data_IF_396501994809
#
_entry.id   IF_396501994809
#
_cell.length_a   1.000
_cell.length_b   1.000
_cell.length_c   1.000
_cell.angle_alpha   90.00
_cell.angle_beta   90.00
_cell.angle_gamma   90.00
#
_symmetry.space_group_name_H-M   'P 1'
#
loop_
_entity.id
_entity.type
_entity.pdbx_description
1 polymer ?
#
# COMPACT_ATOMS: atom_id res chain seq x y z
N UNK A 1 11.30 -23.53 -5.23
CA UNK A 1 10.92 -22.64 -5.04
C UNK A 1 9.16 -21.81 -5.25
N UNK A 2 7.83 -21.99 -4.60
CA UNK A 2 6.73 -22.32 -5.54
C UNK A 2 7.02 -20.43 -5.28
N UNK A 3 6.46 -19.64 -6.34
CA UNK A 3 6.28 -18.48 -6.67
C UNK A 3 4.96 -18.18 -6.00
N UNK A 4 4.81 -17.48 -4.94
CA UNK A 4 3.51 -16.72 -4.71
C UNK A 4 2.29 -16.19 -5.46
N UNK A 5 1.51 -16.76 -5.92
CA UNK A 5 0.52 -16.10 -7.21
C UNK A 5 0.25 -17.48 -8.59
N UNK A 6 0.85 -18.43 -8.79
CA UNK A 6 1.46 -19.61 -9.21
C UNK A 6 -0.12 -19.34 -10.37
N UNK A 7 -1.15 -19.69 -9.59
CA UNK A 7 -2.28 -19.54 -10.54
C UNK A 7 -2.66 -17.96 -11.29
N UNK A 8 -2.20 -17.18 -10.62
CA UNK A 8 -2.47 -15.87 -11.42
C UNK A 8 -1.62 -15.17 -11.89
N UNK A 9 -0.77 -15.75 -13.05
CA UNK A 9 -0.08 -15.35 -13.73
C UNK A 9 1.94 -14.61 -12.80
N UNK A 10 2.42 -14.01 -13.67
CA UNK A 10 3.40 -12.92 -13.19
C UNK A 10 2.75 -11.48 -13.38
N UNK A 11 3.20 -10.97 -12.37
CA UNK A 11 2.76 -9.11 -11.66
C UNK A 11 2.83 -8.44 -13.17
N UNK A 12 3.17 -8.61 -14.18
CA UNK A 12 3.01 -8.06 -15.49
C UNK A 12 2.10 -8.48 -16.21
N UNK A 13 1.01 -9.24 -15.78
CA UNK A 13 -0.20 -9.84 -16.69
C UNK A 13 -0.77 -8.94 -17.50
N UNK A 14 -1.73 -8.97 -18.15
CA UNK A 14 -2.23 -7.69 -19.24
C UNK A 14 -3.31 -7.41 -18.28
N UNK A 15 -4.25 -8.78 -17.78
CA UNK A 15 -5.39 -8.93 -16.64
C UNK A 15 -5.28 -8.30 -15.71
N UNK A 16 -3.98 -7.86 -14.71
CA UNK A 16 -3.86 -6.87 -13.75
C UNK A 16 -3.18 -5.17 -14.22
N UNK A 17 -3.66 -4.96 -15.34
CA UNK A 17 -3.63 -3.90 -15.80
C UNK A 17 -5.11 -3.02 -15.38
N UNK A 18 -5.19 -1.53 -14.74
CA UNK A 18 -6.25 -0.91 -14.70
C UNK A 18 -6.01 0.28 -15.60
N UNK A 19 -6.79 0.41 -16.50
CA UNK A 19 -6.80 1.94 -16.89
C UNK A 19 -6.86 3.01 -16.29
N UNK A 20 -6.82 3.87 -16.31
CA UNK A 20 -6.79 5.16 -15.67
C UNK A 20 -6.15 6.54 -16.01
N UNK A 21 -7.12 7.49 -15.85
CA UNK A 21 -7.06 8.74 -16.10
C UNK A 21 -5.97 9.45 -15.78
N UNK A 22 -4.88 10.22 -16.03
CA UNK A 22 -3.92 10.24 -15.60
C UNK A 22 -3.69 11.21 -14.05
N UNK A 23 -5.07 12.35 -13.64
CA UNK A 23 -4.77 12.64 -12.44
C UNK A 23 -5.23 11.44 -11.42
N UNK A 24 -6.48 10.52 -11.58
CA UNK A 24 -6.69 9.68 -10.88
C UNK A 24 -5.34 8.43 -10.68
N UNK A 25 -4.95 8.29 -11.75
CA UNK A 25 -3.56 7.78 -11.87
C UNK A 25 -2.23 8.08 -10.94
N UNK A 26 -1.97 9.24 -10.43
CA UNK A 26 -0.87 10.02 -10.09
C UNK A 26 -1.50 9.92 -8.53
N UNK A 27 -2.74 9.74 -8.09
CA UNK A 27 -3.24 10.13 -6.72
C UNK A 27 -3.21 8.60 -6.29
N UNK A 28 -3.72 7.42 -7.00
CA UNK A 28 -3.77 6.16 -6.71
C UNK A 28 -1.95 5.97 -6.52
N UNK A 29 -1.25 5.75 -7.32
CA UNK A 29 0.22 5.19 -7.16
C UNK A 29 1.22 6.21 -6.53
N UNK A 30 1.51 7.37 -6.62
CA UNK A 30 2.36 8.03 -6.04
C UNK A 30 1.57 8.79 -4.40
N UNK A 31 0.45 9.02 -4.21
CA UNK A 31 0.07 10.13 -3.10
C UNK A 31 -0.72 8.31 -2.62
N UNK A 32 -1.03 7.50 -2.72
CA UNK A 32 -1.83 6.77 -2.09
C UNK A 32 -2.97 6.83 -1.31
N UNK A 33 -3.69 8.07 -2.10
CA UNK A 33 -4.98 9.15 -1.44
C UNK A 33 -6.56 7.83 -1.79
N UNK A 34 -6.28 7.19 -2.17
CA UNK A 34 -7.60 6.37 -2.10
C UNK A 34 -7.01 4.93 -2.61
N UNK A 35 -7.89 3.58 -2.69
CA UNK A 35 -7.73 2.35 -2.53
C UNK A 35 -8.97 2.16 -3.50
N UNK A 36 -8.93 0.90 -4.38
CA UNK A 36 -9.88 0.07 -4.75
C UNK A 36 -10.37 -1.21 -3.69
N UNK A 37 -11.56 -1.37 -3.06
CA UNK A 37 -11.91 -2.22 -2.16
C UNK A 37 -13.60 -3.00 -2.57
N UNK A 38 -13.67 -4.39 -2.24
CA UNK A 38 -14.52 -4.66 -2.30
C UNK A 38 -15.38 -4.23 -1.03
N UNK A 39 -16.92 -3.66 -1.43
CA UNK A 39 -18.35 -3.54 -0.48
C UNK A 39 -19.42 -4.58 -1.04
N UNK A 40 -19.44 -4.72 -0.08
CA UNK A 40 -21.16 -5.17 -0.03
C UNK A 40 -22.55 -3.98 -0.70
N UNK A 41 -22.83 -4.47 -2.07
CA UNK A 41 -23.78 -4.22 -2.82
C UNK A 41 -25.18 -4.20 -1.93
N UNK A 42 -26.31 -3.56 -1.78
CA UNK A 42 -27.94 -4.08 -1.60
C UNK A 42 -28.30 -4.29 -3.06
N UNK A 43 -28.39 -5.44 -3.63
CA UNK A 43 -28.94 -5.31 -5.08
C UNK A 43 -30.37 -5.63 -4.72
N UNK A 44 -31.37 -4.55 -4.81
CA UNK A 44 -32.37 -4.44 -4.32
C UNK A 44 -33.07 -5.10 -5.76
N UNK A 45 -33.30 -7.01 -5.86
CA UNK A 45 -34.34 -7.20 -6.82
C UNK A 45 -35.94 -6.90 -6.11
N UNK A 46 -36.68 -6.88 -6.60
CA UNK A 46 -37.93 -6.97 -6.17
C UNK A 46 -38.80 -8.63 -5.71
N UNK A 47 -37.77 -9.52 -6.18
CA UNK A 47 -37.93 -11.02 -5.48
C UNK A 47 -37.27 -11.41 -4.48
N UNK A 48 -36.19 -11.16 -4.54
CA UNK A 48 -34.55 -11.57 -3.47
C UNK A 48 -33.65 -10.18 -3.23
N UNK A 49 -33.52 -10.73 -2.08
CA UNK A 49 -32.39 -9.52 -1.31
C UNK A 49 -30.98 -10.66 -1.59
N UNK A 50 -30.58 -10.38 -2.85
CA UNK A 50 -28.89 -10.93 -3.44
C UNK A 50 -27.99 -10.07 -2.75
N UNK A 51 -26.80 -10.01 -2.24
CA UNK A 51 -26.09 -9.69 -1.58
C UNK A 51 -24.60 -9.11 -2.97
N UNK A 52 -24.96 -8.89 -3.48
CA UNK A 52 -23.29 -8.42 -4.64
C UNK A 52 -22.29 -8.09 -3.99
N UNK A 53 -21.11 -8.04 -4.40
CA UNK A 53 -19.78 -7.21 -3.86
C UNK A 53 -19.28 -6.47 -5.26
N UNK A 54 -18.97 -4.99 -4.97
CA UNK A 54 -18.38 -4.57 -6.05
C UNK A 54 -17.44 -3.98 -5.66
N UNK A 55 -16.45 -3.43 -6.20
CA UNK A 55 -15.00 -2.80 -6.26
C UNK A 55 -15.40 -1.58 -6.39
N UNK A 56 -15.26 -0.69 -5.48
CA UNK A 56 -14.94 0.81 -5.16
C UNK A 56 -14.25 1.70 -5.26
N UNK A 57 -14.00 2.79 -5.76
CA UNK A 57 -12.75 3.39 -4.66
C UNK A 57 -13.21 4.00 -3.18
N UNK A 58 -12.13 4.14 -3.04
CA UNK A 58 -12.28 4.97 -1.08
C UNK A 58 -11.59 5.66 -1.13
N UNK A 59 -11.13 6.77 -0.63
CA UNK A 59 -10.23 7.49 -0.40
C UNK A 59 -10.18 7.52 1.43
N UNK A 60 -9.06 7.88 1.90
CA UNK A 60 -8.74 7.55 3.10
C UNK A 60 -8.84 9.21 3.86
N UNK A 61 -8.97 10.08 3.34
CA UNK A 61 -9.20 11.30 3.97
C UNK A 61 -10.02 12.02 3.22
N UNK A 62 -10.69 13.56 3.28
CA UNK A 62 -11.79 14.52 3.04
C UNK A 62 -10.67 15.30 2.72
N UNK A 63 -9.55 15.65 2.62
CA UNK A 63 -8.44 16.83 2.66
C UNK A 63 -9.00 17.32 1.17
N UNK A 64 -9.19 16.99 0.23
CA UNK A 64 -9.78 17.42 -0.79
C UNK A 64 -10.80 16.93 -0.91
N UNK A 65 -11.62 18.00 -0.69
CA UNK A 65 -13.11 17.44 -0.70
C UNK A 65 -14.18 17.82 -2.18
N UNK A 66 -13.63 18.26 -3.28
CA UNK A 66 -13.94 18.09 -4.58
C UNK A 66 -13.51 16.58 -4.88
N UNK A 67 -12.66 16.35 -4.76
CA UNK A 67 -12.02 15.28 -5.24
C UNK A 67 -13.28 13.90 -4.60
N UNK A 68 -13.12 14.01 -3.30
CA UNK A 68 -13.89 13.53 -2.52
C UNK A 68 -15.53 12.96 -2.81
N UNK A 69 -15.75 14.07 -3.24
CA UNK A 69 -17.28 14.16 -3.24
C UNK A 69 -17.41 13.50 -4.88
N UNK A 70 -16.83 13.66 -5.72
CA UNK A 70 -16.90 13.56 -7.03
C UNK A 70 -16.69 11.57 -7.58
N UNK A 71 -15.42 11.45 -6.54
CA UNK A 71 -14.31 10.39 -6.85
C UNK A 71 -14.98 8.57 -5.75
N UNK A 72 -15.43 9.58 -4.45
CA UNK A 72 -15.79 8.55 -3.41
C UNK A 72 -16.78 7.74 -3.67
N UNK A 73 -16.68 6.07 -3.27
CA UNK A 73 -17.49 5.22 -3.10
C UNK A 73 -17.99 5.00 -5.17
N UNK A 74 -17.24 5.43 -6.23
CA UNK A 74 -17.54 5.14 -7.38
C UNK A 74 -17.18 3.78 -7.84
N UNK A 75 -18.22 2.80 -8.51
CA UNK A 75 -18.28 1.45 -8.71
C UNK A 75 -17.42 1.46 -9.90
N UNK A 76 -16.37 0.45 -9.99
CA UNK A 76 -15.58 -0.02 -11.14
C UNK A 76 -16.36 -1.00 -11.51
N UNK A 77 -16.91 -0.49 -12.55
CA UNK A 77 -17.48 -1.89 -13.63
C UNK A 77 -16.89 -2.46 -14.28
N UNK A 78 -15.68 -2.43 -14.46
CA UNK A 78 -14.49 -3.48 -15.48
C UNK A 78 -13.47 -3.33 -14.43
N UNK A 79 -13.02 -4.92 -13.59
CA UNK A 79 -12.04 -5.17 -12.53
C UNK A 79 -11.84 -6.84 -13.59
N UNK A 80 -10.92 -6.36 -14.11
CA UNK A 80 -10.50 -8.34 -14.87
C UNK A 80 -10.36 -9.30 -13.09
N UNK A 81 -10.92 -9.82 -13.47
CA UNK A 81 -10.57 -10.84 -11.63
C UNK A 81 -9.36 -11.38 -11.56
N UNK A 82 -8.32 -11.67 -12.31
CA UNK A 82 -6.63 -11.48 -12.26
C UNK A 82 -6.34 -10.31 -11.47
N UNK A 83 -6.78 -9.17 -11.88
CA UNK A 83 -6.36 -7.99 -11.04
C UNK A 83 -6.71 -8.08 -9.38
N UNK A 84 -7.20 -8.43 -9.58
CA UNK A 84 -7.90 -8.51 -7.65
C UNK A 84 -6.82 -8.86 -6.79
N UNK A 85 -6.38 -9.62 -6.65
CA UNK A 85 -5.31 -10.12 -5.95
C UNK A 85 -4.33 -8.82 -5.70
N UNK A 86 -3.54 -8.69 -6.37
CA UNK A 86 -3.06 -7.17 -6.90
C UNK A 86 -3.67 -5.81 -6.39
N UNK A 87 -4.80 -5.26 -6.59
CA UNK A 87 -5.30 -4.33 -5.92
C UNK A 87 -5.80 -4.74 -4.66
N UNK A 88 -5.73 -6.01 -3.83
CA UNK A 88 -5.60 -6.15 -2.29
C UNK A 88 -4.23 -5.49 -2.12
N UNK A 89 -3.44 -6.54 -2.80
CA UNK A 89 -2.16 -6.22 -2.32
C UNK A 89 -1.66 -4.12 -2.57
N UNK A 90 -2.10 -3.86 -3.25
CA UNK A 90 -2.04 -2.16 -3.28
C UNK A 90 -2.94 -1.55 -1.92
N UNK A 91 -3.88 -1.91 -1.75
CA UNK A 91 -5.00 -1.76 -0.96
C UNK A 91 -3.85 -2.10 0.83
N UNK A 92 -3.57 -3.32 1.11
CA UNK A 92 -2.45 -3.44 1.63
C UNK A 92 -1.58 -2.60 2.22
N UNK A 93 -0.70 -1.89 0.81
CA UNK A 93 0.59 -1.17 0.77
C UNK A 93 0.22 0.03 1.10
N UNK A 94 -1.25 0.97 0.75
CA UNK A 94 -1.64 2.00 1.03
C UNK A 94 -1.46 1.85 2.64
N UNK A 95 -2.44 0.65 3.28
CA UNK A 95 -3.18 1.24 4.90
C UNK A 95 -1.51 1.00 5.75
N UNK A 96 -0.66 0.05 5.51
CA UNK A 96 0.58 -0.11 5.99
C UNK A 96 1.39 0.81 5.84
N UNK A 97 1.79 1.87 4.90
CA UNK A 97 2.14 3.70 4.49
C UNK A 97 1.49 4.22 5.30
N UNK A 98 0.73 3.67 6.14
CA UNK A 98 -0.16 4.98 6.74
C UNK A 98 -0.24 4.53 8.22
N UNK A 99 -0.21 3.20 8.81
CA UNK A 99 0.19 2.66 10.15
C UNK A 99 0.90 3.26 10.91
N UNK A 100 1.91 3.87 10.76
CA UNK A 100 3.03 5.11 11.62
C UNK A 100 2.60 5.95 11.99
N UNK A 101 1.59 6.02 10.96
CA UNK A 101 1.08 7.68 11.20
C UNK A 101 -0.24 7.30 12.42
N UNK A 102 -1.10 6.63 12.03
CA UNK A 102 -1.85 6.34 12.76
C UNK A 102 -1.42 5.33 13.91
N UNK A 103 -0.33 4.91 14.65
CA UNK A 103 -0.10 4.27 16.04
C UNK A 103 0.27 5.65 16.64
N UNK A 104 0.99 6.67 15.95
CA UNK A 104 1.66 7.92 16.65
C UNK A 104 0.62 9.10 16.92
N UNK A 105 -0.52 9.01 16.33
CA UNK A 105 -1.24 9.74 16.17
C UNK A 105 -1.80 10.86 17.88
N UNK A 106 -0.88 10.09 18.83
CA UNK A 106 -1.77 10.76 20.02
C UNK A 106 -2.82 10.04 21.24
N UNK A 107 -3.20 9.33 20.57
CA UNK A 107 -4.33 8.72 21.22
C UNK A 107 -4.17 7.31 22.02
N UNK A 108 -4.57 7.06 22.93
CA UNK A 108 -4.56 5.59 23.77
C UNK A 108 -4.85 4.52 22.75
N UNK A 109 -3.83 3.81 22.76
CA UNK A 109 -4.11 2.46 21.68
C UNK A 109 -4.03 1.24 22.46
N UNK A 110 -4.66 0.31 22.24
CA UNK A 110 -4.12 -1.38 22.94
C UNK A 110 -3.05 -1.76 21.84
N UNK A 111 -2.01 -2.64 22.38
CA UNK A 111 -0.80 -2.91 21.49
C UNK A 111 -0.64 -4.37 21.40
N UNK A 112 -0.20 -5.08 20.56
CA UNK A 112 0.31 -6.12 21.41
C UNK A 112 1.81 -5.99 20.61
N UNK A 113 2.87 -6.31 21.70
CA UNK A 113 3.76 -6.16 20.97
C UNK A 113 5.05 -7.65 21.38
N UNK A 114 5.85 -7.98 20.53
CA UNK A 114 6.69 -9.30 20.02
C UNK A 114 7.80 -8.43 21.54
N UNK A 115 8.17 -9.08 22.32
CA UNK A 115 9.25 -8.57 23.26
C UNK A 115 9.87 -10.38 23.12
N UNK A 116 11.21 -10.01 22.79
CA UNK A 116 12.47 -10.61 22.86
C UNK A 116 12.79 -10.72 23.82
N UNK A 117 13.19 -11.51 25.17
CA UNK A 117 13.80 -12.02 26.31
C UNK A 117 15.63 -12.20 25.79
N UNK A 118 16.08 -11.54 26.34
CA UNK A 118 17.74 -11.12 25.93
C UNK A 118 18.39 -12.26 26.67
N UNK A 119 17.78 -12.74 27.62
CA UNK A 119 18.78 -14.40 28.03
C UNK A 119 17.98 -15.05 26.87
N UNK A 120 16.80 -15.99 27.29
CA UNK A 120 16.38 -16.87 26.63
C UNK A 120 16.05 -17.35 25.40
N UNK A 121 16.28 -16.24 24.56
CA UNK A 121 16.02 -16.53 23.05
C UNK A 121 14.53 -16.35 23.22
N UNK A 122 13.64 -16.66 24.22
CA UNK A 122 12.13 -16.65 23.90
C UNK A 122 11.42 -15.66 23.53
N UNK A 123 10.19 -15.76 22.63
CA UNK A 123 9.52 -14.83 22.16
C UNK A 123 8.38 -14.43 22.76
N UNK A 124 7.97 -13.65 23.62
CA UNK A 124 6.62 -13.53 24.20
C UNK A 124 5.73 -12.18 23.83
N UNK A 125 4.66 -12.35 23.62
CA UNK A 125 3.68 -11.37 23.15
C UNK A 125 3.31 -10.82 24.57
N UNK A 126 3.50 -9.39 24.67
CA UNK A 126 2.91 -8.43 25.49
C UNK A 126 1.75 -7.97 24.92
N UNK A 127 0.76 -7.74 25.68
CA UNK A 127 -0.78 -6.78 25.74
C UNK A 127 -0.51 -5.81 26.82
N UNK A 128 -0.42 -5.17 25.83
CA UNK A 128 -0.42 -3.27 27.00
C UNK A 128 -0.95 -2.40 26.28
N UNK A 129 -1.82 -1.50 26.98
CA UNK A 129 -2.01 -0.18 26.83
C UNK A 129 -0.84 0.72 27.19
N UNK A 130 -1.15 1.89 25.70
CA UNK A 130 0.34 2.39 25.71
C UNK A 130 -0.38 3.75 25.48
N UNK A 131 0.03 4.65 25.85
CA UNK A 131 -0.41 6.04 25.42
C UNK A 131 -0.13 6.38 24.31
N UNK A 132 -0.32 8.25 23.81
CA UNK A 132 0.04 8.47 22.87
C UNK A 132 1.35 9.40 22.85
N UNK A 133 1.95 9.31 24.06
CA UNK A 133 3.70 9.80 23.87
C UNK A 133 4.40 8.39 24.11
N UNK A 134 3.58 7.44 24.84
CA UNK A 134 4.53 6.19 24.74
C UNK A 134 4.59 5.87 23.33
N UNK A 135 3.89 5.78 22.39
CA UNK A 135 3.83 5.08 21.34
C UNK A 135 4.57 6.03 20.40
N UNK A 136 4.28 7.43 20.55
CA UNK A 136 5.28 8.29 19.92
C UNK A 136 7.13 8.35 19.99
N UNK A 137 6.94 7.87 21.73
CA UNK A 137 8.75 7.46 22.27
C UNK A 137 9.13 6.45 21.24
N UNK A 138 8.08 4.94 21.33
CA UNK A 138 8.29 3.60 20.75
C UNK A 138 8.26 3.78 19.09
N UNK A 139 7.74 3.88 17.97
CA UNK A 139 7.64 4.19 17.31
C UNK A 139 7.76 5.00 16.49
N UNK A 140 8.03 6.55 16.80
CA UNK A 140 8.34 7.56 16.07
C UNK A 140 10.04 7.92 15.24
N UNK A 141 11.02 6.97 16.45
CA UNK A 141 12.60 6.72 16.13
C UNK A 141 12.32 5.78 15.08
N UNK A 142 12.61 6.79 13.68
CA UNK A 142 12.42 6.02 11.99
C UNK A 142 13.98 5.51 12.15
N UNK A 143 14.67 4.77 13.24
CA UNK A 143 16.07 3.99 12.79
C UNK A 143 15.82 2.98 12.10
N UNK A 144 15.37 2.95 11.29
CA UNK A 144 16.09 2.04 9.67
C UNK A 144 17.50 1.07 10.28
N UNK A 145 16.91 -0.02 11.01
CA UNK A 145 18.30 -0.77 10.96
C UNK A 145 18.20 -1.29 9.81
N UNK A 146 18.84 -0.72 8.53
CA UNK A 146 19.81 -1.04 7.37
C UNK A 146 20.81 -1.99 7.85
N UNK A 147 20.35 -3.33 7.38
CA UNK A 147 21.00 -4.86 6.82
C UNK A 147 21.70 -4.05 5.78
N UNK A 148 22.64 -3.29 5.88
CA UNK A 148 23.80 -2.72 5.37
C UNK A 148 24.93 -3.90 5.35
N UNK A 149 24.67 -4.70 4.05
CA UNK A 149 25.98 -5.65 3.65
C UNK A 149 27.09 -4.61 3.21
N UNK A 150 27.98 -5.02 4.24
CA UNK A 150 29.55 -3.91 3.64
C UNK A 150 29.51 -4.05 2.47
N UNK A 151 29.28 -3.87 1.25
CA UNK A 151 29.77 -3.64 -0.08
C UNK A 151 31.46 -3.27 -0.25
N UNK A 152 32.38 -3.82 0.06
CA UNK A 152 33.47 -3.70 -0.28
C UNK A 152 33.57 -3.14 -2.44
N UNK A 153 34.23 -2.13 -1.76
CA UNK A 153 34.42 -1.24 -3.48
C UNK A 153 35.39 -1.43 -4.09
N UNK A 154 35.16 -1.70 -5.06
CA UNK A 154 36.19 -1.62 -6.47
C UNK A 154 35.84 -0.76 -7.60
N UNK A 155 36.82 0.08 -8.19
CA UNK A 155 36.25 1.13 -9.29
C UNK A 155 35.98 0.53 -10.50
N UNK A 156 35.78 1.24 -11.90
CA UNK A 156 35.54 0.79 -13.20
C UNK A 156 34.78 1.07 -13.80
N UNK A 157 34.05 2.49 -14.15
CA UNK A 157 34.74 3.54 -15.53
C UNK A 157 33.45 3.05 -16.73
N UNK A 158 32.97 4.42 -17.24
CA UNK A 158 32.78 4.09 -18.49
C UNK A 158 30.65 3.48 -19.20
N UNK A 159 29.99 3.87 -19.43
CA UNK A 159 30.31 5.23 -21.19
C UNK A 159 28.35 5.27 -20.94
N UNK A 160 28.33 6.51 -21.71
CA UNK A 160 26.90 7.05 -22.08
C UNK A 160 26.27 6.20 -23.49
N UNK A 161 25.00 6.26 -23.40
CA UNK A 161 24.06 6.36 -25.14
C UNK A 161 22.47 6.64 -24.70
N UNK A 162 21.59 7.45 -25.36
CA UNK A 162 20.82 7.71 -25.42
C UNK A 162 19.53 7.02 -25.94
N UNK A 163 18.56 7.37 -25.81
CA UNK A 163 17.22 7.55 -27.00
C UNK A 163 15.84 6.54 -27.04
N UNK A 164 14.68 7.24 -27.20
CA UNK A 164 13.65 7.25 -27.71
C UNK A 164 12.05 6.31 -27.33
N UNK A 165 11.12 7.16 -27.11
CA UNK A 165 9.86 6.52 -27.59
C UNK A 165 8.57 6.03 -26.42
N UNK A 166 8.00 6.84 -26.04
CA UNK A 166 6.85 6.75 -25.52
C UNK A 166 5.66 5.61 -26.04
N UNK A 167 4.67 5.28 -24.70
CA UNK A 167 3.21 5.44 -24.12
C UNK A 167 3.93 4.71 -22.40
N UNK A 168 2.85 5.93 -21.89
CA UNK A 168 3.25 5.63 -20.45
C UNK A 168 2.44 4.38 -19.53
N UNK A 169 2.91 3.00 -19.69
CA UNK A 169 2.01 2.17 -18.76
C UNK A 169 2.74 1.79 -17.67
N UNK A 170 2.42 2.09 -16.17
CA UNK A 170 3.55 2.29 -15.31
C UNK A 170 3.03 0.77 -14.21
N UNK A 171 3.95 -0.09 -14.19
CA UNK A 171 4.08 -1.23 -13.37
C UNK A 171 3.88 -0.84 -11.72
N UNK A 172 2.47 -1.66 -11.38
CA UNK A 172 2.90 -2.19 -10.06
C UNK A 172 4.05 -2.56 -9.18
N UNK A 173 5.27 -1.87 -9.27
CA UNK A 173 6.32 -2.41 -8.35
C UNK A 173 6.08 -1.74 -7.37
N UNK A 174 6.52 -2.60 -5.99
CA UNK A 174 6.75 -2.22 -4.87
C UNK A 174 8.43 -2.01 -4.83
N UNK A 175 8.99 -0.42 -5.68
CA UNK A 175 9.99 0.19 -5.05
C UNK A 175 10.15 1.14 -4.32
N UNK A 176 10.90 1.17 -3.42
CA UNK A 176 11.22 2.28 -2.53
C UNK A 176 12.18 3.10 -3.05
N UNK A 177 12.38 4.36 -3.73
CA UNK A 177 12.84 5.61 -4.11
C UNK A 177 12.55 6.44 -3.14
N UNK A 178 14.19 6.34 -2.53
CA UNK A 178 14.61 7.48 -1.37
C UNK A 178 14.84 8.89 -2.35
N UNK A 179 13.76 10.05 -2.10
CA UNK A 179 14.15 11.47 -2.17
C UNK A 179 14.74 12.15 -1.11
N UNK A 180 15.69 12.94 -1.04
CA UNK A 180 16.22 13.84 -0.35
C UNK A 180 15.54 15.25 -0.21
N UNK A 181 15.68 15.00 1.35
CA UNK A 181 15.05 16.60 2.51
C UNK A 181 15.79 17.99 1.64
N UNK A 182 14.87 18.89 1.53
CA UNK A 182 15.48 20.24 1.22
C UNK A 182 15.97 21.11 2.74
N UNK A 183 16.62 21.76 2.26
CA UNK A 183 17.39 22.62 4.25
C UNK A 183 16.53 23.49 4.50
#
# INVERSE_FOLDING_TARGET
>A
MHKYGGVYGDIDDAGNLIPLRQDPHTTFNSHRSFVIVPKEVAIRSETSVDSGREYVVHHFSMDDEEVWRSHHTVIIETLHRRARPYIFARFAWAVFSKFKFFVIAGLRRRTIRLVKDTGSGNIAYQTDWAGGDDLFSLYSAGRSQSVSSKRKKTQGEGSISQAGSNKAAIRCTANAASLPLPR
#
